data_IF_566146640480
#
_entry.id   IF_566146640480
#
_cell.length_a   1.000
_cell.length_b   1.000
_cell.length_c   1.000
_cell.angle_alpha   90.00
_cell.angle_beta   90.00
_cell.angle_gamma   90.00
#
_symmetry.space_group_name_H-M   'P 1'
#
loop_
_entity.id
_entity.type
_entity.pdbx_description
1 polymer ?
#
# COMPACT_ATOMS: atom_id res chain seq x y z
N UNK A 1 -9.74 1.73 12.48
CA UNK A 1 -9.46 0.67 13.25
C UNK A 1 -11.37 0.01 13.45
N UNK A 2 -12.01 0.09 12.26
CA UNK A 2 -13.17 -0.06 11.98
C UNK A 2 -13.78 -1.85 11.62
N UNK A 3 -12.33 -2.22 12.03
CA UNK A 3 -12.47 -3.89 11.75
C UNK A 3 -12.55 -4.27 9.96
N UNK A 4 -12.69 -2.64 9.03
CA UNK A 4 -13.06 -2.90 7.73
C UNK A 4 -12.29 -4.09 6.85
N UNK A 5 -10.60 -3.94 8.01
CA UNK A 5 -8.96 -4.83 7.15
C UNK A 5 -9.34 -6.29 7.62
N UNK A 6 -9.52 -6.26 8.43
CA UNK A 6 -9.96 -7.76 8.79
C UNK A 6 -11.04 -8.34 7.85
N UNK A 7 -11.98 -7.88 7.60
CA UNK A 7 -13.51 -7.94 6.81
C UNK A 7 -12.88 -8.22 5.64
N UNK A 8 -11.95 -7.00 4.78
CA UNK A 8 -11.54 -7.03 3.22
C UNK A 8 -10.55 -8.33 3.27
N UNK A 9 -9.86 -8.55 4.35
CA UNK A 9 -8.96 -10.23 4.39
C UNK A 9 -9.52 -10.68 4.63
N UNK A 10 -10.45 -11.28 5.07
CA UNK A 10 -11.38 -12.46 5.22
C UNK A 10 -12.08 -12.53 3.77
N UNK A 11 -12.35 -11.77 2.72
CA UNK A 11 -12.66 -11.96 1.34
C UNK A 11 -11.28 -12.71 0.71
N UNK A 12 -10.70 -12.81 1.23
CA UNK A 12 -9.45 -13.87 -0.04
C UNK A 12 -8.79 -15.20 0.93
N UNK A 13 -9.35 -15.39 2.12
CA UNK A 13 -9.08 -16.65 2.56
C UNK A 13 -9.44 -18.16 2.09
N UNK A 14 -10.07 -18.29 1.22
CA UNK A 14 -10.64 -18.97 0.02
C UNK A 14 -10.43 -18.53 -1.15
N UNK A 15 -9.88 -17.76 -1.79
CA UNK A 15 -10.39 -17.24 -2.99
C UNK A 15 -9.81 -17.30 -4.16
N UNK A 16 -9.72 -16.77 -5.15
CA UNK A 16 -8.96 -17.12 -6.57
C UNK A 16 -7.95 -15.83 -6.18
N UNK A 17 -6.50 -16.28 -6.71
CA UNK A 17 -4.93 -15.32 -7.07
C UNK A 17 -5.47 -14.32 -7.49
N UNK A 18 -6.50 -14.08 -7.95
CA UNK A 18 -7.12 -12.52 -8.77
C UNK A 18 -8.10 -11.95 -7.99
N UNK A 19 -8.40 -12.71 -6.90
CA UNK A 19 -9.13 -12.07 -5.81
C UNK A 19 -8.59 -11.45 -4.72
N UNK A 20 -7.51 -12.78 -4.41
CA UNK A 20 -6.38 -12.44 -3.30
C UNK A 20 -5.79 -10.97 -3.84
N UNK A 21 -4.95 -10.46 -5.08
CA UNK A 21 -4.61 -9.64 -5.51
C UNK A 21 -5.35 -8.36 -5.53
N UNK A 22 -6.56 -8.64 -5.69
CA UNK A 22 -7.67 -7.10 -5.94
C UNK A 22 -7.48 -6.85 -4.42
N UNK A 23 -8.12 -7.79 -3.39
CA UNK A 23 -7.77 -7.68 -2.00
C UNK A 23 -6.71 -6.96 -1.75
N UNK A 24 -5.47 -7.52 -1.57
CA UNK A 24 -4.32 -7.10 -1.69
C UNK A 24 -3.98 -5.11 -2.31
N UNK A 25 -4.47 -4.78 -3.38
CA UNK A 25 -4.37 -3.79 -3.73
C UNK A 25 -5.28 -2.67 -2.79
N UNK A 26 -6.85 -3.02 -2.88
CA UNK A 26 -8.05 -2.41 -2.06
C UNK A 26 -7.11 -2.19 -0.29
N UNK A 27 -6.85 -3.34 0.04
CA UNK A 27 -5.93 -2.36 1.52
C UNK A 27 -4.91 -1.92 1.38
N UNK A 28 -3.90 -1.69 0.40
CA UNK A 28 -2.97 -1.23 0.06
C UNK A 28 -3.72 0.47 -0.27
N UNK A 29 -4.35 0.41 -1.39
CA UNK A 29 -5.10 1.57 -1.30
C UNK A 29 -5.38 2.15 0.12
N UNK A 30 -6.44 1.88 0.83
CA UNK A 30 -6.75 2.28 2.37
C UNK A 30 -5.84 2.09 2.97
N UNK A 31 -4.39 1.50 3.09
CA UNK A 31 -3.27 2.82 3.82
C UNK A 31 -2.63 3.66 3.11
N UNK A 32 -2.62 3.89 2.02
CA UNK A 32 -2.04 4.91 1.33
C UNK A 32 -3.22 6.43 1.34
N UNK A 33 -4.47 6.16 2.01
CA UNK A 33 -5.22 6.96 2.97
C UNK A 33 -5.40 7.29 3.83
N UNK A 34 -4.62 6.56 4.75
CA UNK A 34 -4.33 6.79 6.14
C UNK A 34 -3.94 8.30 6.38
N UNK A 35 -4.29 9.20 7.40
CA UNK A 35 -4.38 10.18 7.55
C UNK A 35 -3.29 11.16 7.58
N UNK A 36 -2.07 10.57 7.68
CA UNK A 36 -0.73 11.05 7.48
C UNK A 36 -0.21 10.75 6.29
N UNK A 37 -0.44 10.09 5.23
CA UNK A 37 -0.10 10.14 4.11
C UNK A 37 -0.83 10.96 3.23
N UNK A 38 -2.30 11.73 3.59
CA UNK A 38 -2.76 12.24 2.89
C UNK A 38 -2.09 13.84 3.50
N UNK A 39 -1.97 14.17 4.90
CA UNK A 39 -1.41 15.02 5.20
C UNK A 39 0.06 15.43 4.23
N UNK A 40 1.21 14.54 4.52
CA UNK A 40 2.25 14.86 3.51
C UNK A 40 1.65 14.61 2.10
N UNK A 41 1.01 14.52 1.47
CA UNK A 41 0.30 14.42 0.27
C UNK A 41 -0.30 16.03 -0.50
N UNK A 42 -1.11 16.36 0.64
CA UNK A 42 -1.50 17.58 0.44
C UNK A 42 -1.40 18.82 0.91
N UNK A 43 0.22 18.61 1.31
CA UNK A 43 1.15 19.57 1.56
C UNK A 43 2.19 19.56 0.31
N UNK A 44 2.46 18.46 -0.20
CA UNK A 44 3.01 18.49 -1.06
C UNK A 44 2.36 18.77 -2.49
N UNK A 45 1.22 18.83 -2.69
CA UNK A 45 0.29 19.68 -3.87
C UNK A 45 0.36 20.86 -3.23
N UNK A 46 -0.09 21.18 -2.55
CA UNK A 46 -0.17 22.58 -2.19
C UNK A 46 0.88 23.74 -1.85
N UNK A 47 1.73 22.95 -2.29
CA UNK A 47 3.47 23.90 -2.61
C UNK A 47 3.56 24.50 -4.17
N UNK A 48 1.81 24.47 -4.98
CA UNK A 48 1.84 25.83 -5.30
C UNK A 48 2.72 25.45 -7.07
N UNK A 49 3.51 24.74 -7.20
CA UNK A 49 3.54 24.41 -8.65
C UNK A 49 2.92 24.18 -9.49
N UNK A 50 2.90 24.69 -10.69
CA UNK A 50 2.37 24.12 -12.24
C UNK A 50 2.86 22.77 -12.29
N UNK A 51 2.22 21.85 -12.26
CA UNK A 51 2.38 20.60 -12.39
C UNK A 51 2.31 19.52 -10.48
N UNK A 52 1.65 20.19 -9.49
CA UNK A 52 2.55 19.88 -8.50
C UNK A 52 1.82 18.42 -8.09
N UNK A 53 0.45 18.01 -7.99
CA UNK A 53 -0.17 17.15 -8.62
C UNK A 53 0.97 16.05 -9.67
N UNK A 54 0.98 15.93 -10.42
CA UNK A 54 1.59 14.85 -11.80
C UNK A 54 3.02 14.85 -10.66
N UNK A 55 3.60 16.06 -9.98
CA UNK A 55 4.52 15.77 -9.67
C UNK A 55 4.38 14.83 -8.30
N UNK A 56 3.85 14.96 -7.54
CA UNK A 56 3.09 14.42 -6.53
C UNK A 56 2.63 12.68 -6.59
N UNK A 57 1.82 12.60 -7.98
CA UNK A 57 1.64 11.31 -8.15
C UNK A 57 3.04 10.16 -8.73
N UNK A 58 4.05 10.85 -9.76
CA UNK A 58 4.87 10.47 -9.63
C UNK A 58 5.68 10.21 -8.76
N UNK A 59 6.27 10.82 -7.33
CA UNK A 59 6.29 10.46 -6.14
C UNK A 59 6.07 9.92 -5.51
N UNK A 60 4.77 9.91 -5.44
CA UNK A 60 3.81 8.65 -4.98
C UNK A 60 4.25 7.45 -5.15
N UNK A 61 4.02 7.31 -6.63
CA UNK A 61 4.33 5.85 -7.39
C UNK A 61 5.84 5.45 -7.22
N UNK A 62 7.14 6.17 -7.43
CA UNK A 62 8.54 5.46 -6.99
C UNK A 62 8.28 5.24 -5.62
N UNK A 63 7.98 6.11 -4.62
CA UNK A 63 8.12 6.01 -3.56
C UNK A 63 7.13 4.42 -2.93
N UNK A 64 5.93 4.10 -3.60
CA UNK A 64 5.53 3.07 -3.18
C UNK A 64 6.03 1.82 -4.10
N UNK A 65 6.92 1.86 -5.09
CA UNK A 65 7.25 0.90 -5.83
C UNK A 65 8.36 0.09 -5.20
N UNK A 66 9.31 1.12 -4.45
CA UNK A 66 10.34 1.20 -3.52
C UNK A 66 10.19 0.65 -2.14
N UNK A 67 8.87 1.19 -1.83
CA UNK A 67 8.40 0.61 -0.70
C UNK A 67 7.57 -0.90 -0.78
N UNK A 68 7.19 -1.10 -1.56
CA UNK A 68 6.44 -2.44 -1.82
C UNK A 68 7.52 -3.44 -2.25
N UNK A 69 8.75 -3.16 -2.87
CA UNK A 69 10.20 -3.90 -3.42
C UNK A 69 10.58 -4.19 -1.96
N UNK A 70 11.28 -3.56 -1.11
CA UNK A 70 11.41 -3.64 0.38
C UNK A 70 10.88 -4.73 0.99
N UNK A 71 9.76 -4.41 1.03
CA UNK A 71 8.26 -5.13 1.83
C UNK A 71 8.93 -6.99 0.95
N UNK A 72 8.87 -7.16 -0.43
CA UNK A 72 8.80 -8.23 -1.06
C UNK A 72 10.50 -9.11 -0.93
N UNK A 73 11.08 -7.97 -1.04
CA UNK A 73 12.80 -8.53 -0.97
C UNK A 73 13.46 -9.38 0.76
N UNK A 74 12.42 -8.61 1.57
CA UNK A 74 12.75 -8.90 3.18
C UNK A 74 11.86 -9.64 4.18
N UNK A 75 10.37 -9.45 4.04
CA UNK A 75 9.20 -9.69 4.47
C UNK A 75 8.71 -11.26 3.97
N UNK A 76 9.00 -11.62 2.45
CA UNK A 76 8.99 -12.87 1.90
C UNK A 76 9.93 -13.84 2.78
N UNK A 77 11.43 -13.39 2.85
CA UNK A 77 12.16 -13.87 2.93
C UNK A 77 12.23 -14.39 4.61
N UNK A 78 11.88 -13.73 5.64
CA UNK A 78 11.37 -13.64 6.80
C UNK A 78 10.04 -14.57 7.22
N UNK A 79 9.22 -14.21 6.44
CA UNK A 79 7.97 -15.28 6.32
C UNK A 79 8.36 -16.41 6.16
N UNK A 80 9.03 -17.08 5.15
CA UNK A 80 9.55 -18.49 4.79
C UNK A 80 10.71 -18.92 5.68
N UNK A 81 11.45 -18.08 6.40
CA UNK A 81 12.36 -18.74 7.65
C UNK A 81 11.58 -19.05 8.83
N UNK A 82 10.19 -18.20 9.25
CA UNK A 82 9.78 -18.75 10.64
C UNK A 82 8.76 -19.57 10.12
N UNK A 83 8.13 -19.97 8.95
CA UNK A 83 7.58 -21.44 8.75
C UNK A 83 8.48 -22.75 9.09
N UNK A 84 10.11 -22.26 9.03
CA UNK A 84 10.25 -23.66 9.01
C UNK A 84 11.09 -23.61 10.20
N UNK A 85 11.16 -23.17 11.02
CA UNK A 85 11.49 -22.93 12.58
C UNK A 85 10.63 -23.18 13.38
#
# INVERSE_FOLDING_TARGET
MFGLDDWLAGLSESASIAVVLLVAVLLGLRHATDPDHIAAMTTLVASGRERAARSAARLGAWWGLGHGVTLVVFGVPILLAERYL
#
